data_IF_893501639262
#
_entry.id   IF_893501639262
#
_cell.length_a   1.000
_cell.length_b   1.000
_cell.length_c   1.000
_cell.angle_alpha   90.00
_cell.angle_beta   90.00
_cell.angle_gamma   90.00
#
_symmetry.space_group_name_H-M   'P 1'
#
loop_
_entity.id
_entity.type
_entity.pdbx_description
1 polymer ?
#
# COMPACT_ATOMS: atom_id res chain seq x y z
N UNK A 1 -0.85 25.86 12.71
CA UNK A 1 -0.32 24.91 11.26
C UNK A 1 -1.22 25.05 10.20
N UNK A 2 -1.10 25.16 9.39
CA UNK A 2 -2.07 26.10 7.96
C UNK A 2 -1.57 24.62 7.27
N UNK A 3 -2.95 23.91 6.82
CA UNK A 3 -3.44 22.89 6.58
C UNK A 3 -2.56 23.15 4.92
N UNK A 4 -1.54 21.53 4.76
CA UNK A 4 -0.52 21.61 3.53
C UNK A 4 -1.61 21.74 2.00
N UNK A 5 -2.73 21.10 2.30
CA UNK A 5 -3.58 20.70 1.33
C UNK A 5 -5.26 20.98 2.10
N UNK A 6 -5.68 22.01 1.18
CA UNK A 6 -7.00 22.43 1.12
C UNK A 6 -8.64 21.07 1.66
N UNK A 7 -9.12 21.02 2.22
CA UNK A 7 -10.39 20.23 2.28
C UNK A 7 -10.80 19.70 0.71
N UNK A 8 -11.58 20.71 0.09
CA UNK A 8 -12.11 20.54 -1.02
C UNK A 8 -11.24 19.63 -1.86
N UNK A 9 -9.93 19.96 -1.98
CA UNK A 9 -8.91 18.50 -3.29
C UNK A 9 -9.11 17.09 -2.22
N UNK A 10 -9.03 17.51 -1.38
CA UNK A 10 -8.80 15.87 -0.24
C UNK A 10 -10.74 15.58 -1.02
N UNK A 11 -11.71 16.04 -1.09
CA UNK A 11 -12.80 15.71 -1.19
C UNK A 11 -13.42 15.28 -2.64
N UNK A 12 -12.25 15.67 -3.58
CA UNK A 12 -12.33 15.61 -4.95
C UNK A 12 -10.92 13.96 -4.99
N UNK A 13 -10.24 13.81 -4.48
CA UNK A 13 -9.61 13.13 -4.26
C UNK A 13 -10.13 11.59 -3.88
N UNK A 14 -11.33 11.66 -2.96
CA UNK A 14 -12.00 10.47 -2.97
C UNK A 14 -13.82 10.29 -3.37
N UNK A 15 -13.78 11.41 -4.84
CA UNK A 15 -15.00 11.76 -5.07
C UNK A 15 -14.76 10.26 -6.53
N UNK A 16 -14.22 9.53 -6.74
CA UNK A 16 -14.23 8.55 -7.71
C UNK A 16 -13.12 7.49 -6.65
N UNK A 17 -13.43 5.91 -7.66
CA UNK A 17 -12.51 5.04 -7.03
C UNK A 17 -11.00 4.48 -8.15
N UNK A 18 -10.47 5.91 -8.55
CA UNK A 18 -9.76 5.72 -9.58
C UNK A 18 -8.16 5.15 -9.00
N UNK A 19 -7.41 4.32 -9.56
CA UNK A 19 -6.35 3.76 -9.15
C UNK A 19 -5.56 5.06 -8.99
N UNK A 20 -5.59 6.45 -10.00
CA UNK A 20 -4.60 7.42 -9.84
C UNK A 20 -5.01 8.04 -9.19
N UNK A 21 -6.24 8.26 -8.67
CA UNK A 21 -5.79 8.91 -7.46
C UNK A 21 -5.31 8.41 -5.89
N UNK A 22 -5.46 7.36 -5.94
CA UNK A 22 -4.70 6.55 -4.56
C UNK A 22 -3.11 6.93 -4.83
N UNK A 23 -2.80 6.55 -6.09
CA UNK A 23 -1.46 6.98 -6.43
C UNK A 23 -0.72 8.31 -5.64
N UNK A 24 -1.94 9.37 -6.30
CA UNK A 24 -2.03 10.71 -5.66
C UNK A 24 -2.25 11.05 -4.35
N UNK A 25 -3.05 10.33 -3.44
CA UNK A 25 -3.29 10.50 -2.17
C UNK A 25 -1.67 9.59 -1.75
N UNK A 26 -1.58 8.42 -2.16
CA UNK A 26 0.02 7.99 -1.54
C UNK A 26 1.39 9.33 -1.80
N UNK A 27 1.28 9.54 -2.79
CA UNK A 27 2.15 11.03 -3.47
C UNK A 27 2.04 11.76 -2.09
N UNK A 28 1.10 12.33 -1.78
CA UNK A 28 0.77 13.47 -0.55
C UNK A 28 1.08 12.59 0.59
N UNK A 29 0.66 11.62 1.16
CA UNK A 29 1.08 10.91 2.38
C UNK A 29 2.69 10.94 2.85
N UNK A 30 3.22 10.50 1.69
CA UNK A 30 4.44 10.33 1.42
C UNK A 30 5.60 11.74 1.76
N UNK A 31 4.91 12.87 1.62
CA UNK A 31 5.25 14.21 1.29
C UNK A 31 4.80 15.03 2.71
N UNK A 32 3.77 14.12 3.29
CA UNK A 32 4.12 14.82 4.83
C UNK A 32 5.17 14.21 5.35
N UNK A 33 4.80 15.28 7.03
CA UNK A 33 5.99 15.46 8.25
C UNK A 33 6.00 14.41 8.87
N UNK A 34 5.43 13.54 9.26
CA UNK A 34 4.93 12.07 9.48
C UNK A 34 5.87 11.01 8.94
N UNK A 35 6.20 11.13 7.89
CA UNK A 35 6.75 9.85 6.77
C UNK A 35 8.37 10.05 7.36
N UNK A 36 8.71 8.74 7.37
CA UNK A 36 10.03 8.41 8.01
C UNK A 36 10.35 7.04 6.97
N UNK A 37 10.61 7.47 5.36
CA UNK A 37 11.20 6.29 5.29
C UNK A 37 12.88 5.21 6.21
N UNK A 38 12.99 5.36 6.98
CA UNK A 38 14.09 4.36 7.88
C UNK A 38 13.05 3.59 8.80
N UNK A 39 11.90 4.42 8.82
CA UNK A 39 10.99 3.80 10.21
C UNK A 39 9.95 2.26 9.44
N UNK A 40 9.78 1.25 9.89
CA UNK A 40 9.44 -0.18 9.23
C UNK A 40 7.89 0.34 8.35
N UNK A 41 6.94 1.44 9.27
CA UNK A 41 5.82 1.61 8.71
C UNK A 41 5.60 2.97 8.54
N UNK A 42 6.74 3.69 8.18
CA UNK A 42 7.12 4.90 7.99
C UNK A 42 6.53 6.25 8.64
N UNK A 43 6.64 5.47 9.72
CA UNK A 43 5.67 6.43 11.21
C UNK A 43 4.50 6.42 10.77
N UNK A 44 3.32 5.73 9.99
CA UNK A 44 2.27 6.00 9.62
C UNK A 44 1.05 5.22 10.97
N UNK A 45 0.04 5.57 11.25
CA UNK A 45 -0.58 4.49 11.75
C UNK A 45 -1.21 2.95 10.76
N UNK A 46 -0.89 2.05 10.95
CA UNK A 46 -1.24 0.88 10.53
C UNK A 46 -1.67 0.80 9.17
N UNK A 47 -3.58 1.39 9.06
CA UNK A 47 -4.18 1.54 7.78
C UNK A 47 -3.73 2.51 6.72
N UNK A 48 -3.02 3.34 7.15
CA UNK A 48 -2.54 4.10 5.77
C UNK A 48 -0.83 3.79 5.83
N UNK A 49 -0.39 2.82 6.56
CA UNK A 49 0.67 2.09 5.82
C UNK A 49 0.50 1.28 5.08
N UNK A 50 -0.18 0.28 5.61
CA UNK A 50 -0.67 -0.54 4.47
C UNK A 50 -1.06 -0.18 3.16
N UNK A 51 -2.21 1.10 3.25
CA UNK A 51 -2.46 1.52 2.05
C UNK A 51 -1.35 2.33 1.25
N UNK A 52 0.05 2.96 1.80
CA UNK A 52 1.03 3.34 0.74
C UNK A 52 1.47 2.26 0.33
N UNK A 53 2.03 1.03 1.21
CA UNK A 53 2.65 0.07 1.42
C UNK A 53 2.34 -0.81 0.27
N UNK A 54 1.40 -1.28 0.03
CA UNK A 54 0.15 -1.99 -0.84
C UNK A 54 0.86 -1.19 -2.39
N UNK A 55 0.44 0.13 -2.58
CA UNK A 55 0.61 0.63 -3.83
C UNK A 55 1.98 0.38 -4.41
N UNK A 56 2.59 0.41 -3.59
CA UNK A 56 4.62 0.37 -4.01
C UNK A 56 4.69 -1.31 -4.84
N UNK A 57 4.37 -2.14 -3.70
CA UNK A 57 3.99 -3.75 -3.85
C UNK A 57 3.35 -3.69 -5.02
N UNK A 58 2.73 -3.71 -5.60
CA UNK A 58 1.47 -3.60 -6.83
C UNK A 58 1.99 -2.67 -7.87
N UNK A 59 3.01 -1.93 -7.73
CA UNK A 59 3.24 -1.13 -8.95
C UNK A 59 4.86 -1.42 -9.20
N UNK A 60 5.58 -2.28 -8.11
CA UNK A 60 6.96 -3.20 -8.33
C UNK A 60 6.19 -3.85 -9.37
N UNK A 61 5.16 -5.23 -9.16
CA UNK A 61 4.21 -6.37 -9.29
C UNK A 61 4.54 -6.00 -11.27
N UNK A 62 3.84 -4.89 -11.33
CA UNK A 62 3.35 -4.72 -12.96
C UNK A 62 4.42 -3.66 -13.46
N UNK A 63 5.43 -3.16 -12.62
CA UNK A 63 6.60 -2.95 -13.63
C UNK A 63 7.59 -3.33 -14.06
N UNK A 64 8.43 -4.34 -13.05
CA UNK A 64 9.75 -5.33 -13.14
C UNK A 64 9.30 -6.83 -12.30
N UNK A 65 7.99 -7.53 -12.00
CA UNK A 65 7.47 -8.54 -12.18
C UNK A 65 7.83 -8.54 -10.12
N UNK A 66 6.95 -9.12 -9.10
CA UNK A 66 6.80 -8.87 -7.75
C UNK A 66 8.07 -9.07 -7.23
N UNK A 67 9.03 -10.13 -7.54
CA UNK A 67 10.14 -10.29 -6.48
C UNK A 67 11.33 -9.03 -6.40
N UNK A 68 10.73 -8.18 -7.78
CA UNK A 68 11.70 -7.06 -7.73
C UNK A 68 11.26 -5.64 -6.12
N UNK A 69 9.69 -5.70 -5.58
CA UNK A 69 9.41 -5.54 -4.71
C UNK A 69 9.94 -5.72 -3.41
N UNK A 70 10.18 -7.24 -3.35
CA UNK A 70 11.05 -8.37 -1.88
C UNK A 70 12.49 -8.12 -2.09
N UNK A 71 12.89 -8.14 -2.83
CA UNK A 71 14.27 -7.19 -3.12
C UNK A 71 15.01 -6.08 -2.70
N UNK A 72 13.76 -4.95 -3.26
CA UNK A 72 14.00 -3.84 -2.81
C UNK A 72 13.77 -3.12 -1.03
N UNK A 73 13.00 -4.00 -0.63
CA UNK A 73 12.08 -3.70 0.41
C UNK A 73 12.93 -4.43 1.64
N UNK A 74 13.12 -3.32 3.01
CA UNK A 74 14.37 -3.97 3.75
C UNK A 74 12.82 -5.03 4.70
N UNK A 75 13.62 -5.90 5.04
CA UNK A 75 13.30 -6.74 5.87
C UNK A 75 12.38 -6.36 6.97
N UNK A 76 12.66 -6.12 7.56
CA UNK A 76 12.07 -5.01 9.07
C UNK A 76 10.55 -4.38 8.37
N UNK A 77 10.39 -3.68 7.37
CA UNK A 77 9.29 -3.04 6.49
C UNK A 77 8.50 -4.55 5.84
N UNK A 78 8.97 -5.57 5.46
CA UNK A 78 8.37 -6.74 4.51
C UNK A 78 7.50 -7.01 6.24
N UNK A 79 8.16 -7.76 7.41
CA UNK A 79 7.56 -7.86 8.08
C UNK A 79 6.60 -6.96 8.87
N UNK A 80 6.82 -5.64 8.70
CA UNK A 80 5.46 -5.16 9.15
C UNK A 80 4.62 -4.65 8.33
N UNK A 81 4.79 -4.83 7.17
CA UNK A 81 3.22 -4.93 6.46
C UNK A 81 2.86 -6.57 5.99
N UNK A 82 3.49 -7.57 6.34
CA UNK A 82 2.81 -8.87 6.68
C UNK A 82 1.98 -8.98 7.85
N UNK A 83 2.26 -8.07 8.87
CA UNK A 83 1.34 -8.15 10.08
C UNK A 83 0.09 -7.35 10.28
N UNK A 84 0.96 -6.55 9.29
CA UNK A 84 -0.37 -5.47 8.94
C UNK A 84 -1.62 -5.92 7.66
N UNK A 85 -1.29 -6.61 7.16
CA UNK A 85 -1.62 -7.20 6.37
C UNK A 85 -2.60 -8.65 6.51
N UNK A 86 -1.90 -9.16 7.83
CA UNK A 86 -2.84 -10.32 8.55
C UNK A 86 -4.05 -9.45 9.47
N UNK A 87 -3.85 -7.91 9.71
CA UNK A 87 -5.06 -7.79 10.29
C UNK A 87 -5.73 -6.63 9.44
N UNK A 88 -5.52 -5.90 8.32
CA UNK A 88 -6.48 -5.33 7.43
C UNK A 88 -6.68 -5.82 6.45
N UNK A 89 -5.98 -6.70 5.52
CA UNK A 89 -6.58 -7.35 4.30
C UNK A 89 -7.46 -8.41 4.15
N UNK A 90 -7.80 -8.80 2.55
CA UNK A 90 -8.67 -9.97 3.23
C UNK A 90 -8.37 -10.90 2.59
N UNK A 91 -8.79 -11.98 3.54
CA UNK A 91 -8.09 -13.26 3.01
C UNK A 91 -7.42 -13.81 1.22
N UNK A 92 -6.10 -14.02 1.89
CA UNK A 92 -5.60 -14.63 0.78
C UNK A 92 -4.02 -13.26 0.38
N UNK A 93 -4.15 -12.54 1.03
CA UNK A 93 -3.11 -11.18 0.91
C UNK A 93 -2.05 -11.49 1.41
N UNK A 94 -2.24 -11.68 3.02
CA UNK A 94 -0.90 -11.96 3.62
C UNK A 94 -0.48 -13.18 3.52
N UNK A 95 -0.94 -14.30 3.07
CA UNK A 95 -0.31 -15.45 2.48
C UNK A 95 0.20 -15.40 1.44
N UNK A 96 0.07 -14.69 0.19
CA UNK A 96 0.23 -14.09 -0.81
C UNK A 96 1.61 -13.54 -0.63
N UNK A 97 1.87 -12.53 0.03
CA UNK A 97 2.23 -11.77 0.97
C UNK A 97 3.84 -12.75 1.57
N UNK A 98 3.38 -13.25 2.50
CA UNK A 98 4.13 -14.60 3.29
C UNK A 98 5.00 -15.33 2.31
N UNK A 99 4.25 -15.49 1.35
CA UNK A 99 5.35 -16.70 0.10
C UNK A 99 6.07 -16.01 -0.68
N UNK A 100 5.62 -14.67 -1.24
CA UNK A 100 6.70 -13.09 -1.47
C UNK A 100 7.75 -13.03 -0.90
N UNK A 101 7.75 -13.04 0.14
CA UNK A 101 8.74 -12.43 1.23
C UNK A 101 10.03 -13.75 1.35
N UNK A 102 8.86 -14.98 1.49
CA UNK A 102 10.18 -16.23 1.74
C UNK A 102 10.76 -16.45 0.43
N UNK A 103 10.14 -16.96 -1.04
CA UNK A 103 10.40 -17.33 -1.65
C UNK A 103 10.51 -16.75 -3.37
N UNK A 104 11.51 -15.00 -2.57
CA UNK A 104 11.26 -13.88 -3.99
C UNK A 104 12.30 -14.35 -5.01
N UNK A 105 13.38 -14.99 -4.45
CA UNK A 105 14.57 -15.89 -5.58
C UNK A 105 14.22 -16.57 -6.25
N UNK A 106 12.97 -17.60 -6.01
CA UNK A 106 12.28 -18.80 -6.69
C UNK A 106 11.78 -18.19 -7.57
N UNK A 107 11.63 -17.95 -9.26
CA UNK A 107 11.05 -17.91 -10.18
C UNK A 107 9.60 -18.44 -10.22
N UNK A 108 9.74 -19.90 -10.19
CA UNK A 108 8.22 -20.41 -9.88
C UNK A 108 7.29 -19.81 -9.07
N UNK A 109 7.79 -19.51 -7.92
CA UNK A 109 6.82 -19.32 -6.98
C UNK A 109 6.58 -17.63 -7.23
N UNK A 110 7.19 -17.01 -7.75
CA UNK A 110 7.01 -15.42 -8.20
C UNK A 110 5.87 -15.57 -9.49
N UNK A 111 6.18 -16.17 -10.12
CA UNK A 111 4.98 -16.47 -11.25
C UNK A 111 3.52 -17.46 -10.58
N UNK A 112 3.61 -17.58 -9.22
CA UNK A 112 2.13 -17.57 -8.74
C UNK A 112 1.72 -16.58 -8.31
N UNK A 113 2.87 -15.50 -7.36
CA UNK A 113 2.03 -14.50 -6.72
C UNK A 113 1.46 -13.54 -7.58
N UNK A 114 2.51 -13.34 -8.86
CA UNK A 114 1.93 -12.54 -10.35
C UNK A 114 0.77 -13.17 -10.90
N UNK A 115 0.68 -14.31 -11.26
CA UNK A 115 -0.56 -14.79 -11.26
C UNK A 115 -1.83 -14.29 -10.46
N UNK A 116 -1.47 -14.83 -9.27
CA UNK A 116 -2.78 -14.04 -7.96
C UNK A 116 -3.35 -12.41 -7.95
N UNK A 117 -2.04 -11.57 -7.93
CA UNK A 117 -2.03 -10.16 -7.92
C UNK A 117 -3.10 -9.62 -9.58
N UNK A 118 -2.50 -10.42 -10.61
CA UNK A 118 -3.10 -9.77 -12.05
C UNK A 118 -4.92 -10.61 -11.93
N UNK A 119 -5.40 -11.72 -11.30
CA UNK A 119 -6.22 -12.10 -11.07
C UNK A 119 -7.02 -11.12 -10.08
N UNK A 120 -6.65 -10.72 -9.55
CA UNK A 120 -7.23 -9.67 -8.24
C UNK A 120 -7.35 -8.19 -8.35
N UNK A 121 -6.62 -7.83 -9.99
CA UNK A 121 -6.85 -6.43 -9.35
C UNK A 121 -7.35 -5.59 -9.35
N UNK A 122 -8.85 -6.16 -9.90
CA UNK A 122 -9.66 -5.14 -9.63
C UNK A 122 -10.31 -4.75 -7.66
N UNK A 123 -9.91 -6.71 -7.66
CA UNK A 123 -10.98 -6.70 -5.70
C UNK A 123 -9.41 -5.55 -4.93
N UNK A 124 -7.92 -5.64 -5.35
CA UNK A 124 -7.27 -4.94 -4.93
C UNK A 124 -7.19 -3.87 -4.84
N UNK A 125 -7.82 -3.01 -5.87
CA UNK A 125 -8.39 -1.61 -5.92
C UNK A 125 -9.08 -1.56 -5.07
N UNK A 126 -10.37 -2.15 -5.22
CA UNK A 126 -11.23 -1.88 -4.29
C UNK A 126 -11.61 -1.63 -2.76
N UNK A 127 -10.31 -2.72 -2.56
CA UNK A 127 -10.32 -3.06 -0.96
C UNK A 127 -8.99 -2.17 -0.11
N UNK A 128 -8.04 -1.31 -1.27
CA UNK A 128 -7.77 -0.40 -1.12
C UNK A 128 -8.40 1.25 -0.63
N UNK A 129 -9.42 1.06 -1.86
CA UNK A 129 -9.95 2.47 -1.78
C UNK A 129 -11.48 2.02 -0.61
N UNK A 130 -11.81 1.13 0.12
CA UNK A 130 -12.32 0.93 1.38
C UNK A 130 -11.83 1.33 2.83
N UNK A 131 -10.16 0.79 2.34
CA UNK A 131 -9.49 1.34 3.39
C UNK A 131 -9.20 2.60 3.93
N UNK A 132 -9.07 3.22 2.63
CA UNK A 132 -8.79 4.74 2.27
C UNK A 132 -10.00 5.54 2.89
N UNK A 133 -11.16 5.20 2.47
CA UNK A 133 -12.68 5.55 3.24
C UNK A 133 -12.83 5.53 4.20
N UNK A 134 -12.11 4.40 5.07
CA UNK A 134 -12.56 3.86 6.56
C UNK A 134 -11.54 4.32 7.46
N UNK A 135 -10.53 5.11 6.75
CA UNK A 135 -9.50 5.80 7.49
C UNK A 135 -9.36 7.16 7.33
N UNK A 136 -10.31 7.39 6.49
CA UNK A 136 -10.30 9.08 6.12
C UNK A 136 -10.10 10.12 6.79
N UNK A 137 -10.23 10.25 7.95
CA UNK A 137 -10.16 11.09 9.18
C UNK A 137 -8.56 10.75 9.82
N UNK A 138 -8.18 9.70 9.43
CA UNK A 138 -6.97 9.83 9.74
C UNK A 138 -6.03 10.16 8.82
N UNK A 139 -6.03 10.19 7.60
CA UNK A 139 -5.53 10.31 6.36
C UNK A 139 -5.65 12.06 6.02
N UNK A 140 -6.73 12.89 6.20
CA UNK A 140 -6.95 14.22 6.19
C UNK A 140 -6.36 15.01 7.51
N UNK A 141 -5.94 13.99 8.88
CA UNK A 141 -4.80 14.92 9.76
C UNK A 141 -3.18 14.77 9.19
N UNK A 142 -2.99 13.86 8.50
CA UNK A 142 -1.65 13.38 8.28
C UNK A 142 -1.76 14.68 7.03
N UNK A 143 -2.49 15.06 6.13
CA UNK A 143 -2.78 15.97 5.02
C UNK A 143 -2.68 17.22 5.33
N UNK A 144 -3.50 17.68 6.49
CA UNK A 144 -3.62 19.18 7.17
C UNK A 144 -2.18 19.67 7.90
#
# INVERSE_FOLDING_TARGET
>A
MKPKFSRPYLDKLFSSAEYSQLVELSGILCGSEIFDPDEPDYGFPTPVFVLVESLVWFAQASRSGVWSYFEATPMARQQAMLRALEREAPGGFALQYAMGMRDWQVKTRMKKVERWMKAHEEENNFWLWRLAWAHRASIERICA
#
